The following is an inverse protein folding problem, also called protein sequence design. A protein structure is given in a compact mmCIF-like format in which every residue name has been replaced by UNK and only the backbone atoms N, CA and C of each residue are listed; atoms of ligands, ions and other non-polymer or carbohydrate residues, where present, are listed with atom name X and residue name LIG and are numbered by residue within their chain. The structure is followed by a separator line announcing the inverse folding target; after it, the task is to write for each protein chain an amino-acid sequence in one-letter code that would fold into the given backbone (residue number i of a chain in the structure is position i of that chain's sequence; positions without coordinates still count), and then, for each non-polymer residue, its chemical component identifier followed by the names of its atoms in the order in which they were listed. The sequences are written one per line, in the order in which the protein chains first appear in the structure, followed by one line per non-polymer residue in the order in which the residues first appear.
data_IF_704604606112
#
_entry.id   IF_704604606112
#
_cell.length_a   1.000
_cell.length_b   1.000
_cell.length_c   1.000
_cell.angle_alpha   90.00
_cell.angle_beta   90.00
_cell.angle_gamma   90.00
#
_symmetry.space_group_name_H-M   'P 1'
#
loop_
_entity.id
_entity.type
_entity.pdbx_description
1 polymer ?
#
# COMPACT_ATOMS: atom_id res chain seq x y z
N UNK A 1 -17.01 -40.97 -11.16
CA UNK A 1 -16.79 -39.67 -10.51
C UNK A 1 -15.62 -39.22 -9.99
N UNK A 2 -14.23 -39.12 -11.18
CA UNK A 2 -13.09 -38.79 -10.43
C UNK A 2 -13.20 -37.42 -9.91
N UNK A 3 -13.06 -36.98 -8.56
CA UNK A 3 -13.07 -36.22 -7.61
C UNK A 3 -11.80 -35.39 -8.31
N UNK A 4 -11.65 -33.98 -9.25
CA UNK A 4 -10.69 -33.28 -9.75
C UNK A 4 -9.64 -33.07 -8.62
N UNK A 5 -8.26 -33.41 -8.42
CA UNK A 5 -8.01 -32.94 -7.45
C UNK A 5 -7.45 -31.44 -7.75
N UNK A 6 -7.49 -30.95 -6.60
CA UNK A 6 -7.54 -28.98 -6.73
C UNK A 6 -5.99 -28.74 -6.62
N UNK A 7 -5.54 -28.06 -6.73
CA UNK A 7 -4.09 -26.92 -6.39
C UNK A 7 -3.97 -26.30 -5.70
N UNK A 8 -3.51 -25.58 -4.49
CA UNK A 8 -3.61 -24.83 -3.95
C UNK A 8 -2.20 -23.93 -4.37
N UNK A 9 -1.78 -22.73 -4.78
CA UNK A 9 -0.61 -22.15 -5.10
C UNK A 9 -0.58 -20.84 -4.56
N UNK A 10 0.58 -20.59 -3.53
CA UNK A 10 0.54 -19.40 -3.07
C UNK A 10 1.75 -18.66 -3.78
N UNK A 11 1.34 -17.08 -3.96
CA UNK A 11 2.26 -16.46 -4.21
C UNK A 11 3.85 -16.40 -4.16
N UNK A 12 4.98 -16.56 -4.43
CA UNK A 12 5.93 -15.42 -4.35
C UNK A 12 6.69 -14.19 -5.05
N UNK A 13 6.53 -13.26 -4.34
CA UNK A 13 6.53 -12.46 -3.27
C UNK A 13 4.47 -12.31 -2.72
N UNK A 14 4.94 -12.25 -1.39
CA UNK A 14 3.25 -12.20 -0.64
C UNK A 14 3.47 -11.65 0.56
N UNK A 15 2.58 -11.19 1.31
CA UNK A 15 2.55 -11.02 2.75
C UNK A 15 3.26 -9.40 3.05
N UNK A 16 3.91 -9.46 4.47
CA UNK A 16 4.70 -7.95 4.53
C UNK A 16 5.68 -7.92 3.72
N UNK A 17 5.93 -6.87 3.75
CA UNK A 17 7.20 -5.95 3.39
C UNK A 17 8.30 -5.11 4.18
N UNK A 18 8.81 -5.07 3.42
CA UNK A 18 10.10 -4.57 5.05
C UNK A 18 9.43 -3.26 5.21
N UNK A 19 8.88 -2.64 4.64
CA UNK A 19 8.25 -1.27 5.48
C UNK A 19 7.11 -1.14 6.35
N UNK A 20 6.42 -2.04 5.99
CA UNK A 20 5.36 -3.08 7.20
C UNK A 20 6.09 -3.30 8.19
N UNK A 21 6.97 -3.97 8.33
CA UNK A 21 7.69 -4.92 9.04
C UNK A 21 8.25 -3.85 9.90
N UNK A 22 8.55 -3.07 9.41
CA UNK A 22 9.55 -1.99 10.32
C UNK A 22 8.77 -1.38 11.14
N UNK A 23 7.36 -0.62 10.70
CA UNK A 23 6.40 -0.01 11.12
C UNK A 23 5.63 -0.34 12.12
N UNK A 24 5.34 -1.76 12.10
CA UNK A 24 5.13 -2.97 12.87
C UNK A 24 5.78 -2.69 14.16
N UNK A 25 7.01 -3.46 13.96
CA UNK A 25 8.28 -3.41 14.74
C UNK A 25 8.78 -1.98 15.56
N UNK A 26 8.72 -0.77 15.38
CA UNK A 26 8.52 0.19 15.75
C UNK A 26 7.58 0.41 16.77
N UNK A 27 6.35 0.20 16.37
CA UNK A 27 4.86 0.15 17.65
C UNK A 27 5.05 -0.51 18.88
N UNK A 28 5.35 -2.06 18.23
CA UNK A 28 6.11 -3.23 19.60
C UNK A 28 7.06 -2.61 20.52
N UNK A 29 7.78 -1.84 19.91
CA UNK A 29 9.62 -1.76 20.64
C UNK A 29 8.78 -0.59 21.60
N UNK A 30 8.20 0.23 20.85
CA UNK A 30 7.66 1.12 21.85
C UNK A 30 6.95 0.77 22.71
N UNK A 31 5.72 0.33 22.61
CA UNK A 31 5.05 -0.73 24.02
C UNK A 31 6.09 -1.01 25.12
N UNK A 32 6.92 -2.26 24.43
CA UNK A 32 7.57 -2.87 25.39
C UNK A 32 8.39 -1.78 26.14
N UNK A 33 9.13 -1.17 25.80
CA UNK A 33 9.81 0.03 26.28
C UNK A 33 9.38 1.20 27.18
N UNK A 34 8.10 1.62 26.79
CA UNK A 34 7.81 2.54 27.76
C UNK A 34 6.55 2.16 27.83
N UNK A 35 5.73 0.82 27.60
CA UNK A 35 4.53 0.64 28.07
C UNK A 35 3.19 1.40 27.54
N UNK A 36 1.83 1.01 28.04
CA UNK A 36 1.03 1.64 27.16
C UNK A 36 0.36 3.01 28.12
N UNK A 37 -0.27 3.99 27.49
CA UNK A 37 -0.46 3.92 25.73
C UNK A 37 0.54 4.25 24.96
N UNK A 38 0.41 3.95 24.13
CA UNK A 38 1.58 4.48 22.17
C UNK A 38 0.44 4.70 21.93
N UNK A 39 0.46 6.00 21.68
CA UNK A 39 -0.66 6.74 20.28
C UNK A 39 -0.16 6.30 19.18
N UNK A 40 -0.51 6.34 17.98
CA UNK A 40 -0.16 6.15 16.91
C UNK A 40 -1.26 6.97 15.31
N UNK A 41 -0.52 7.67 14.36
CA UNK A 41 -1.36 8.61 13.76
C UNK A 41 -1.61 7.98 12.77
N UNK A 42 -3.05 7.70 12.54
CA UNK A 42 -3.60 6.87 11.75
C UNK A 42 -2.77 5.17 12.20
N UNK A 43 -3.72 4.32 11.58
CA UNK A 43 -3.81 2.96 11.38
C UNK A 43 -1.87 2.87 10.73
N UNK A 44 -1.42 1.54 11.76
CA UNK A 44 0.09 2.03 11.31
C UNK A 44 0.71 1.51 9.92
N UNK A 45 -0.59 0.26 9.56
CA UNK A 45 -1.00 -0.11 8.12
C UNK A 45 -1.84 -0.54 8.13
N UNK A 46 -2.17 -0.35 7.10
CA UNK A 46 -4.11 -0.82 6.40
C UNK A 46 -4.27 -2.60 6.69
N UNK A 47 -4.17 -3.05 8.22
CA UNK A 47 -4.81 -4.80 8.01
C UNK A 47 -5.18 -4.36 9.59
N UNK A 48 -6.71 -4.85 9.12
CA UNK A 48 -7.15 -4.51 10.80
C UNK A 48 -6.69 -5.62 11.94
N UNK A 49 -6.40 -7.07 11.25
CA UNK A 49 -5.59 -8.01 12.08
C UNK A 49 -4.55 -7.04 12.94
N UNK A 50 -3.29 -6.87 12.31
CA UNK A 50 -2.44 -6.20 12.97
C UNK A 50 -3.01 -4.68 13.65
N UNK A 51 -4.02 -4.45 13.43
CA UNK A 51 -4.30 -3.12 13.60
C UNK A 51 -5.22 -3.57 15.23
N UNK A 52 -5.67 -4.60 15.69
CA UNK A 52 -6.29 -4.92 16.68
C UNK A 52 -5.62 -5.51 18.17
N UNK A 53 -4.25 -6.27 16.69
CA UNK A 53 -3.58 -7.24 17.68
C UNK A 53 -2.53 -5.61 18.39
N UNK A 54 -2.44 -4.55 17.99
CA UNK A 54 -1.48 -3.64 18.85
C UNK A 54 -2.53 -2.47 19.38
N UNK A 55 -3.85 -2.55 19.45
CA UNK A 55 -4.90 -2.21 20.74
C UNK A 55 -4.66 -3.05 21.60
N UNK A 56 -4.78 -4.07 21.30
CA UNK A 56 -5.21 -5.41 22.72
C UNK A 56 -3.51 -5.18 23.14
N UNK A 57 -2.57 -4.74 23.01
CA UNK A 57 -2.01 -4.47 23.56
C UNK A 57 -1.30 -2.89 24.37
N UNK A 58 -1.99 -1.94 23.82
CA UNK A 58 -2.16 -0.84 24.57
C UNK A 58 -1.80 0.33 23.62
N UNK A 59 -1.80 -0.16 22.02
CA UNK A 59 -1.42 1.11 21.04
C UNK A 59 -3.23 1.77 21.31
N UNK A 60 -3.01 3.37 21.04
CA UNK A 60 -3.99 4.02 20.63
C UNK A 60 -4.06 4.59 19.37
N UNK A 61 -4.85 4.59 18.42
CA UNK A 61 -4.94 4.71 16.99
C UNK A 61 -5.92 6.39 16.92
N UNK A 62 -5.27 7.25 16.52
CA UNK A 62 -6.06 9.09 16.62
C UNK A 62 -5.91 9.23 15.04
N UNK A 63 -6.95 9.89 14.81
CA UNK A 63 -7.23 10.28 13.49
C UNK A 63 -6.28 12.19 13.64
N UNK A 64 -6.57 12.58 14.75
CA UNK A 64 -6.14 14.05 15.28
C UNK A 64 -4.55 14.06 16.07
N UNK A 65 -3.66 14.99 15.68
CA UNK A 65 -2.66 14.98 17.30
C UNK A 65 -3.30 15.93 18.04
N UNK A 66 -4.40 16.26 18.00
CA UNK A 66 -5.45 17.24 19.56
C UNK A 66 -6.05 16.12 20.29
N UNK A 67 -6.60 14.87 19.62
CA UNK A 67 -6.89 13.86 20.59
C UNK A 67 -5.63 13.34 21.38
N UNK A 68 -4.16 13.94 21.54
CA UNK A 68 -3.21 12.87 22.40
C UNK A 68 -2.74 13.73 23.29
N UNK A 69 -2.94 13.55 24.45
CA UNK A 69 -2.65 13.76 25.69
C UNK A 69 -1.43 14.16 26.11
N UNK A 70 -1.03 15.55 26.57
CA UNK A 70 0.13 15.87 26.08
C UNK A 70 1.36 15.15 27.06
N UNK A 71 2.28 15.00 26.89
CA UNK A 71 3.66 14.49 27.64
C UNK A 71 3.58 12.68 27.40
N UNK A 72 2.93 12.22 26.08
CA UNK A 72 2.41 11.34 25.22
C UNK A 72 3.58 11.00 24.15
N UNK A 73 3.96 9.26 24.00
CA UNK A 73 4.57 9.29 22.77
C UNK A 73 3.85 8.82 21.36
N UNK A 74 4.29 9.60 20.78
CA UNK A 74 3.88 9.21 18.98
C UNK A 74 4.30 8.53 18.45
N UNK A 75 3.19 8.16 17.66
CA UNK A 75 4.20 7.31 16.40
C UNK A 75 3.86 7.40 14.85
N UNK A 76 3.96 8.30 14.20
CA UNK A 76 4.04 8.21 12.64
C UNK A 76 3.71 7.23 12.35
N UNK A 77 2.89 6.64 11.48
CA UNK A 77 2.48 5.42 10.53
C UNK A 77 3.18 5.36 9.32
N UNK A 78 3.16 4.49 8.65
CA UNK A 78 3.60 3.85 7.70
C UNK A 78 3.40 4.87 6.76
N UNK A 79 2.09 5.20 6.52
CA UNK A 79 1.89 6.17 5.62
C UNK A 79 2.91 7.55 5.30
N UNK A 80 3.31 7.89 6.50
CA UNK A 80 3.87 9.42 6.64
C UNK A 80 2.68 10.45 6.72
N UNK A 81 3.13 11.57 7.37
CA UNK A 81 2.60 12.41 7.62
C UNK A 81 2.80 13.97 7.03
N UNK A 82 1.75 15.05 7.09
CA UNK A 82 1.92 16.12 6.45
C UNK A 82 2.97 17.14 7.25
N UNK A 83 3.73 17.71 6.65
CA UNK A 83 4.66 18.82 7.41
C UNK A 83 4.07 19.48 8.05
N UNK A 84 2.30 19.63 8.77
CA UNK A 84 1.50 20.37 9.65
C UNK A 84 1.84 19.31 11.04
N UNK A 85 0.87 18.24 10.77
CA UNK A 85 1.54 17.23 11.40
C UNK A 85 2.77 17.15 12.42
N UNK A 86 3.56 17.58 11.29
CA UNK A 86 5.04 17.37 12.12
C UNK A 86 5.42 18.50 13.01
N UNK A 87 4.60 19.55 12.93
CA UNK A 87 5.14 20.79 12.97
C UNK A 87 4.28 21.08 14.58
N UNK A 88 3.13 20.95 14.20
CA UNK A 88 2.63 20.44 15.41
C UNK A 88 2.64 19.72 16.18
N UNK A 89 3.21 18.45 16.31
CA UNK A 89 3.77 17.60 17.13
C UNK A 89 4.78 18.04 17.73
N UNK A 90 5.63 18.87 17.27
CA UNK A 90 7.13 19.36 17.63
C UNK A 90 6.85 20.83 18.68
N UNK A 91 5.32 21.39 18.04
CA UNK A 91 5.38 22.49 18.93
C UNK A 91 4.33 22.31 20.30
N UNK A 92 3.89 20.96 20.34
CA UNK A 92 3.14 20.82 21.90
C UNK A 92 4.32 19.94 22.31
N UNK A 93 5.43 19.69 22.06
CA UNK A 93 6.68 18.90 23.07
C UNK A 93 6.52 17.85 22.89
N UNK A 94 5.06 16.80 22.31
CA UNK A 94 5.41 15.55 22.12
C UNK A 94 6.33 14.83 21.93
N UNK A 95 6.99 13.94 22.56
CA UNK A 95 7.60 12.97 22.05
C UNK A 95 7.58 11.71 20.73
N UNK A 96 8.04 11.65 19.99
CA UNK A 96 7.86 10.93 18.55
C UNK A 96 8.69 10.08 17.81
N UNK A 97 8.51 9.12 17.61
CA UNK A 97 9.19 8.06 16.50
C UNK A 97 8.27 8.36 15.17
N UNK A 98 9.27 8.49 14.03
CA UNK A 98 8.81 8.32 12.66
C UNK A 98 8.87 6.61 12.34
N UNK A 99 7.67 6.29 11.80
CA UNK A 99 7.50 4.93 11.30
C UNK A 99 7.20 4.82 9.92
N UNK A 100 7.56 6.22 8.89
CA UNK A 100 7.02 6.40 7.25
C UNK A 100 8.00 5.39 6.48
N UNK A 101 7.32 4.61 6.21
CA UNK A 101 8.31 3.61 4.94
C UNK A 101 8.94 4.66 4.35
N UNK A 102 10.24 4.52 4.21
CA UNK A 102 11.49 5.18 3.70
C UNK A 102 11.59 5.33 2.24
N UNK A 103 10.55 4.43 1.17
CA UNK A 103 10.12 4.89 -0.31
C UNK A 103 9.41 6.13 0.23
N UNK A 104 8.08 5.74 1.15
CA UNK A 104 6.97 7.10 1.23
C UNK A 104 7.96 8.40 1.75
N UNK A 105 9.13 8.21 2.15
CA UNK A 105 10.12 9.25 2.68
C UNK A 105 10.62 9.59 1.88
N UNK A 106 11.35 8.88 0.67
CA UNK A 106 11.80 9.36 -0.89
C UNK A 106 11.01 10.60 -1.45
N UNK A 107 9.37 10.07 -1.86
CA UNK A 107 8.85 10.80 -2.38
C UNK A 107 8.40 12.32 -1.67
N UNK A 108 8.05 11.74 -0.60
CA UNK A 108 7.97 13.41 0.55
C UNK A 108 9.48 14.42 0.00
N UNK A 109 10.52 13.73 0.05
CA UNK A 109 11.81 14.59 -0.17
C UNK A 109 11.74 15.09 -1.60
N UNK A 110 11.16 14.33 -2.72
CA UNK A 110 10.83 14.71 -3.83
C UNK A 110 9.89 15.99 -4.27
N UNK A 111 8.98 15.92 -3.46
CA UNK A 111 7.89 17.47 -3.36
C UNK A 111 8.47 18.32 -2.77
N UNK A 112 9.33 18.01 -1.37
CA UNK A 112 9.80 19.38 -0.69
C UNK A 112 11.22 19.73 -1.55
N UNK A 113 11.90 19.53 -2.38
CA UNK A 113 12.40 19.94 -3.24
C UNK A 113 11.98 20.09 -4.85
N UNK A 114 11.10 19.83 -5.21
CA UNK A 114 10.58 21.05 -6.60
C UNK A 114 9.58 21.53 -5.82
N UNK A 115 8.79 21.85 -4.58
CA UNK A 115 8.62 23.06 -4.55
C UNK A 115 9.44 24.16 -4.02
N UNK A 116 10.90 23.88 -3.28
CA UNK A 116 11.54 24.62 -3.21
C UNK A 116 12.54 25.20 -4.62
N UNK A 117 12.58 24.60 -5.67
CA UNK A 117 12.84 24.92 -6.93
C UNK A 117 11.54 25.67 -7.42
N UNK A 118 10.45 26.26 -7.26
CA UNK A 118 9.38 26.91 -7.40
C UNK A 118 8.88 25.59 -8.73
N UNK A 119 8.90 24.69 -8.73
CA UNK A 119 7.73 23.76 -9.72
C UNK A 119 6.46 23.77 -9.17
N UNK A 120 5.58 23.28 -10.06
CA UNK A 120 4.28 22.69 -10.09
C UNK A 120 4.51 21.11 -9.37
N UNK A 121 3.59 20.41 -8.85
CA UNK A 121 3.89 19.36 -9.01
C UNK A 121 2.71 18.76 -9.19
N UNK A 122 2.81 17.45 -9.88
CA UNK A 122 1.44 16.60 -10.09
C UNK A 122 2.37 15.30 -8.93
N UNK A 123 1.31 15.06 -8.38
CA UNK A 123 1.11 14.21 -7.19
C UNK A 123 -0.03 12.50 -7.97
N UNK A 124 0.10 11.64 -8.48
CA UNK A 124 -0.56 10.15 -8.95
C UNK A 124 -0.95 10.02 -7.51
N UNK A 125 -2.59 9.61 -7.27
CA UNK A 125 -2.63 9.01 -6.09
C UNK A 125 -4.19 8.95 -5.89
N UNK A 126 -4.74 8.66 -5.08
CA UNK A 126 -5.82 8.31 -4.52
C UNK A 126 -6.21 9.37 -3.40
N UNK A 127 -7.68 10.02 -3.54
CA UNK A 127 -7.61 11.40 -2.50
C UNK A 127 -8.32 10.24 -1.23
N UNK A 128 -7.76 11.22 -0.59
CA UNK A 128 -8.63 10.79 1.31
C UNK A 128 -6.89 9.23 1.72
N UNK A 129 -6.31 9.11 1.07
CA UNK A 129 -5.17 8.10 1.12
C UNK A 129 -4.50 8.51 2.24
N UNK A 130 -4.06 8.26 3.48
CA UNK A 130 -3.31 8.96 4.26
C UNK A 130 -2.09 9.38 3.76
N UNK A 131 -1.10 8.06 2.72
CA UNK A 131 0.02 8.34 2.15
C UNK A 131 -0.14 9.95 1.30
N UNK A 132 -1.35 10.17 0.26
CA UNK A 132 -1.76 10.82 -0.44
C UNK A 132 -1.50 12.28 0.62
N UNK A 133 -2.21 12.18 0.98
CA UNK A 133 -2.53 13.62 2.43
C UNK A 133 -1.08 13.95 2.88
N UNK A 134 -0.37 12.98 3.15
CA UNK A 134 1.13 13.41 3.39
C UNK A 134 1.61 13.51 3.19
N UNK A 135 2.06 13.20 1.36
CA UNK A 135 2.82 13.99 0.46
C UNK A 135 2.28 14.99 -0.09
N UNK A 136 0.73 15.24 0.31
CA UNK A 136 -0.03 16.84 -0.54
C UNK A 136 0.69 17.35 0.77
N UNK A 137 0.43 17.53 1.82
CA UNK A 137 0.67 18.43 3.30
C UNK A 137 2.48 18.55 3.18
N UNK A 138 3.30 17.57 2.43
CA UNK A 138 5.24 18.32 2.14
C UNK A 138 5.64 19.35 1.19
N UNK A 139 3.88 19.86 0.62
CA UNK A 139 4.17 20.93 -0.29
C UNK A 139 4.85 21.80 0.51
N UNK A 140 5.53 22.79 0.82
CA UNK A 140 5.59 24.10 1.34
C UNK A 140 4.94 24.80 0.47
N UNK A 141 4.02 25.55 1.43
CA UNK A 141 3.07 26.57 0.60
C UNK A 141 4.35 27.66 0.25
N UNK A 142 4.95 27.94 -1.01
CA UNK A 142 5.33 28.53 -1.95
C UNK A 142 4.23 29.55 -2.90
N UNK A 143 4.43 30.90 -2.55
CA UNK A 143 3.46 31.56 -3.16
C UNK A 143 3.76 31.92 -5.09
N UNK A 144 4.91 30.36 -5.46
CA UNK A 144 5.39 30.08 -6.55
C UNK A 144 5.23 29.06 -7.10
N UNK A 145 4.36 28.08 -6.53
CA UNK A 145 4.28 26.46 -6.67
C UNK A 145 2.89 25.99 -6.15
N UNK A 146 2.63 25.54 -7.20
CA UNK A 146 1.00 24.49 -6.59
C UNK A 146 0.91 22.88 -6.63
N UNK A 147 0.61 22.27 -5.61
CA UNK A 147 0.54 20.22 -6.16
C UNK A 147 -0.84 19.95 -6.52
N UNK A 148 -1.11 19.27 -6.80
CA UNK A 148 -1.92 18.67 -8.08
C UNK A 148 -2.39 17.42 -7.65
N UNK A 149 -3.47 17.08 -7.60
CA UNK A 149 -3.95 15.64 -7.04
C UNK A 149 -4.47 15.32 -8.63
N UNK A 150 -4.11 13.55 -9.02
CA UNK A 150 -4.56 13.50 -10.64
C UNK A 150 -4.74 12.06 -9.87
N UNK A 151 -6.53 11.46 -10.46
CA UNK A 151 -6.31 9.96 -9.74
C UNK A 151 -6.35 8.88 -10.78
N UNK A 152 -6.68 9.64 -12.39
CA UNK A 152 -6.76 8.36 -13.36
C UNK A 152 -6.93 8.94 -14.21
N UNK A 153 -7.06 8.65 -15.49
CA UNK A 153 -6.74 9.26 -16.73
C UNK A 153 -7.75 10.40 -17.63
N UNK A 154 -9.22 10.90 -16.65
CA UNK A 154 -9.96 11.73 -16.74
C UNK A 154 -9.44 13.06 -16.23
N UNK A 155 -8.64 12.90 -15.03
CA UNK A 155 -8.38 13.96 -14.51
C UNK A 155 -6.81 14.02 -15.07
N UNK A 156 -6.10 13.43 -15.78
CA UNK A 156 -4.97 13.69 -16.53
C UNK A 156 -5.12 14.26 -17.74
N UNK A 157 -6.58 14.20 -18.75
CA UNK A 157 -6.58 14.87 -19.46
C UNK A 157 -6.87 16.26 -19.22
N UNK A 158 -7.92 16.37 -18.25
CA UNK A 158 -8.58 17.75 -17.58
C UNK A 158 -8.07 18.67 -16.55
N UNK A 159 -7.33 18.35 -16.37
CA UNK A 159 -5.78 18.85 -15.41
C UNK A 159 -5.62 20.42 -15.47
N UNK A 160 -5.45 21.29 -14.96
CA UNK A 160 -4.87 23.01 -15.25
C UNK A 160 -3.52 22.84 -13.96
N UNK A 161 -2.67 23.49 -14.82
CA UNK A 161 -1.44 23.76 -14.14
C UNK A 161 -1.37 25.51 -13.86
N UNK A 162 -0.89 25.82 -12.83
CA UNK A 162 -0.36 27.25 -13.41
C UNK A 162 0.72 27.47 -13.74
N UNK A 163 1.86 26.58 -13.80
CA UNK A 163 3.32 26.68 -14.93
C UNK A 163 3.21 25.39 -15.29
N UNK A 164 2.99 25.07 -16.61
CA UNK A 164 2.89 24.25 -17.42
C UNK A 164 4.94 24.05 -17.95
N UNK A 165 5.17 25.31 -17.92
CA UNK A 165 7.38 25.06 -18.68
C UNK A 165 7.78 24.37 -17.07
N UNK A 166 7.50 24.61 -15.87
CA UNK A 166 8.30 23.76 -14.76
C UNK A 166 7.26 23.30 -13.91
N UNK A 167 7.25 21.97 -14.09
CA UNK A 167 6.49 21.18 -13.64
C UNK A 167 6.94 19.59 -13.68
N UNK A 168 6.88 18.78 -12.58
CA UNK A 168 6.75 17.44 -12.17
C UNK A 168 6.37 16.56 -11.62
N UNK A 169 6.52 15.74 -11.66
CA UNK A 169 5.87 14.78 -11.12
C UNK A 169 6.22 13.47 -10.16
N UNK A 170 5.47 13.25 -9.42
CA UNK A 170 5.34 12.20 -7.98
C UNK A 170 4.29 11.05 -7.54
N UNK A 171 4.26 10.17 -7.57
CA UNK A 171 3.37 9.14 -7.11
C UNK A 171 3.54 8.58 -5.82
N UNK A 172 2.09 7.98 -5.28
CA UNK A 172 1.55 7.33 -4.92
C UNK A 172 2.72 5.81 -4.83
N UNK A 173 3.31 5.38 -3.60
CA UNK A 173 3.62 4.18 -3.72
C UNK A 173 3.00 2.64 -3.75
N UNK A 174 1.52 2.70 -3.55
CA UNK A 174 0.93 1.13 -3.68
C UNK A 174 -0.06 1.60 -5.07
N UNK A 175 -0.27 2.13 -6.25
CA UNK A 175 -0.66 1.89 -7.44
C UNK A 175 -0.47 1.24 -8.32
N UNK A 176 -1.87 1.14 -8.91
CA UNK A 176 -1.20 0.25 -10.34
C UNK A 176 0.21 0.28 -11.20
N UNK A 177 0.94 -0.09 -11.52
CA UNK A 177 1.53 0.21 -12.64
C UNK A 177 1.32 0.24 -14.04
N UNK A 178 0.32 -0.47 -14.28
CA UNK A 178 -0.11 0.07 -15.74
C UNK A 178 -0.89 0.79 -15.89
N UNK A 179 -1.67 1.45 -15.17
CA UNK A 179 -2.46 2.78 -14.99
C UNK A 179 -1.70 3.73 -14.67
N UNK A 180 -0.84 3.85 -13.89
CA UNK A 180 0.38 4.72 -13.50
C UNK A 180 0.86 5.19 -15.14
N UNK A 181 1.32 4.11 -15.87
CA UNK A 181 2.13 4.21 -16.85
C UNK A 181 1.08 4.86 -18.09
N UNK A 182 -0.17 4.69 -17.97
CA UNK A 182 -1.10 5.32 -19.07
C UNK A 182 -1.24 6.77 -18.47
N UNK A 183 -1.53 7.44 -17.32
CA UNK A 183 -1.66 8.60 -16.38
C UNK A 183 -0.46 9.48 -17.34
N UNK A 184 0.96 8.67 -16.67
CA UNK A 184 2.24 9.84 -17.38
C UNK A 184 1.89 9.71 -18.98
N UNK A 185 1.65 8.94 -19.61
CA UNK A 185 1.63 9.05 -21.06
C UNK A 185 0.60 10.27 -21.00
N UNK A 186 -0.09 10.47 -20.85
CA UNK A 186 -1.06 11.38 -20.67
C UNK A 186 -0.15 12.70 -20.67
N UNK A 187 0.22 12.61 -19.30
CA UNK A 187 0.81 13.96 -18.84
C UNK A 187 1.79 14.41 -19.56
N UNK A 188 2.39 13.42 -20.00
CA UNK A 188 3.83 13.58 -21.08
C UNK A 188 3.03 14.28 -22.16
N UNK A 189 2.15 13.88 -22.93
CA UNK A 189 1.79 14.42 -24.18
C UNK A 189 1.43 15.62 -23.89
N UNK A 190 0.47 16.00 -22.50
CA UNK A 190 -0.30 17.50 -22.28
C UNK A 190 1.08 18.52 -21.65
N UNK A 191 2.13 17.56 -21.27
CA UNK A 191 3.14 18.71 -20.67
C UNK A 191 4.61 17.77 -21.06
N UNK A 192 4.84 18.53 -22.40
CA UNK A 192 6.45 17.43 -22.81
C UNK A 192 7.39 17.96 -21.82
N UNK A 193 7.71 18.98 -20.97
CA UNK A 193 8.72 19.20 -20.44
C UNK A 193 8.48 18.40 -18.92
N UNK A 194 7.57 17.90 -18.34
CA UNK A 194 7.18 17.62 -17.01
C UNK A 194 8.28 16.71 -16.81
N UNK A 195 9.30 16.77 -15.27
CA UNK A 195 10.18 16.23 -15.13
C UNK A 195 9.52 14.96 -13.81
N UNK A 196 9.82 13.91 -14.83
CA UNK A 196 9.48 12.65 -14.17
C UNK A 196 10.76 12.24 -13.13
N UNK A 197 10.08 11.08 -12.01
CA UNK A 197 11.11 10.50 -11.41
C UNK A 197 12.17 9.98 -12.06
N UNK A 198 13.17 9.70 -11.71
CA UNK A 198 14.48 9.04 -12.24
C UNK A 198 14.48 7.42 -11.93
N UNK A 199 13.58 7.26 -10.94
CA UNK A 199 13.10 6.01 -10.53
C UNK A 199 11.87 5.66 -10.16
N UNK A 200 10.88 5.21 -10.27
CA UNK A 200 9.73 5.04 -10.11
C UNK A 200 9.50 5.23 -8.68
N UNK A 201 8.06 5.99 -8.18
CA UNK A 201 7.77 5.74 -6.84
C UNK A 201 7.22 4.53 -6.29
N UNK A 202 6.46 3.72 -7.51
CA UNK A 202 5.73 3.05 -6.74
C UNK A 202 7.00 1.93 -6.38
N UNK A 203 6.32 1.52 -5.10
CA UNK A 203 7.61 0.69 -4.91
C UNK A 203 7.60 -0.98 -5.09
N UNK A 204 8.95 -1.01 -4.94
CA UNK A 204 9.61 -2.69 -5.47
C UNK A 204 8.45 -3.56 -4.92
N UNK A 205 8.25 -3.18 -3.32
CA UNK A 205 7.48 -4.45 -2.89
C UNK A 205 5.55 -4.51 -3.50
N UNK A 206 5.38 -3.43 -4.26
CA UNK A 206 3.65 -3.20 -4.88
C UNK A 206 4.32 -4.15 -6.23
N UNK A 207 5.36 -3.66 -6.85
CA UNK A 207 5.66 -4.29 -8.54
C UNK A 207 5.63 -5.59 -8.53
N UNK A 208 6.98 -6.08 -7.69
CA UNK A 208 6.99 -7.68 -7.35
C UNK A 208 5.88 -8.28 -7.14
N UNK A 209 4.71 -8.03 -6.23
CA UNK A 209 3.23 -8.76 -5.90
C UNK A 209 2.46 -8.52 -7.02
N UNK A 210 2.09 -7.50 -7.66
CA UNK A 210 1.83 -7.09 -9.06
C UNK A 210 2.06 -7.85 -10.03
N UNK A 211 3.91 -8.38 -10.13
CA UNK A 211 4.24 -9.47 -11.53
C UNK A 211 3.67 -10.57 -11.07
N UNK A 212 4.20 -10.85 -9.72
CA UNK A 212 3.96 -12.50 -9.26
C UNK A 212 1.95 -12.72 -9.19
N UNK A 213 1.43 -12.13 -9.36
CA UNK A 213 -0.55 -12.06 -9.57
C UNK A 213 -0.60 -12.22 -11.09
N UNK A 214 0.00 -11.59 -12.04
CA UNK A 214 -0.18 -11.49 -13.39
C UNK A 214 0.50 -13.09 -14.40
N UNK A 215 1.80 -13.13 -13.45
CA UNK A 215 2.17 -14.95 -13.68
C UNK A 215 0.98 -15.73 -13.11
N UNK A 216 0.45 -15.51 -11.77
CA UNK A 216 -0.62 -16.64 -11.32
C UNK A 216 -1.96 -16.73 -12.14
N UNK A 217 -2.53 -15.70 -12.69
CA UNK A 217 -3.41 -15.68 -13.64
C UNK A 217 -3.74 -16.26 -14.57
N UNK A 218 -2.60 -16.44 -14.94
CA UNK A 218 -2.23 -17.21 -16.25
C UNK A 218 -2.48 -18.68 -16.09
N UNK A 219 -2.50 -19.09 -14.83
CA UNK A 219 -2.23 -20.77 -14.64
C UNK A 219 -3.86 -21.07 -13.11
N UNK A 220 -4.03 -20.36 -13.10
CA UNK A 220 -5.49 -19.97 -11.87
C UNK A 220 -6.59 -20.09 -12.63
N UNK A 221 -7.65 -20.42 -12.13
CA UNK A 221 -9.49 -20.23 -11.80
C UNK A 221 -9.80 -19.10 -11.49
N UNK A 222 -8.92 -19.04 -9.80
CA UNK A 222 -9.21 -18.22 -9.09
C UNK A 222 -8.57 -17.77 -7.84
N UNK A 223 -8.31 -16.47 -7.69
CA UNK A 223 -7.04 -15.71 -7.11
C UNK A 223 -8.01 -15.66 -5.24
N UNK A 224 -7.65 -15.87 -4.72
CA UNK A 224 -7.48 -15.27 -2.74
C UNK A 224 -6.36 -14.48 -2.84
N UNK A 225 -7.06 -13.23 -2.82
CA UNK A 225 -6.20 -12.10 -1.87
C UNK A 225 -6.25 -12.01 -0.26
N UNK A 226 -5.42 -12.02 0.33
CA UNK A 226 -5.38 -11.53 1.97
C UNK A 226 -4.89 -10.63 2.28
N UNK A 227 -6.09 -9.71 2.35
CA UNK A 227 -6.04 -8.31 3.07
C UNK A 227 -6.90 -7.77 3.35
N UNK A 228 -6.90 -6.59 4.00
CA UNK A 228 -8.06 -5.67 4.35
C UNK A 228 -8.60 -4.53 3.23
N UNK A 229 -9.97 -4.22 3.10
CA UNK A 229 -10.52 -3.73 1.97
C UNK A 229 -10.23 -2.17 1.51
N UNK A 230 -9.35 -1.48 3.33
CA UNK A 230 -8.64 -0.20 3.34
C UNK A 230 -7.56 -0.38 2.53
N UNK A 231 -6.88 -1.68 2.30
CA UNK A 231 -5.68 -1.57 1.90
C UNK A 231 -5.18 -0.76 0.27
N UNK A 232 -4.59 0.05 -0.16
CA UNK A 232 -4.35 0.00 -1.17
C UNK A 232 -3.50 -1.36 -2.37
N UNK A 233 -2.50 -1.92 -1.38
CA UNK A 233 -1.98 -2.15 -2.76
C UNK A 233 -3.15 -3.59 -2.46
N UNK A 234 -3.93 -4.31 -1.62
CA UNK A 234 -4.67 -5.63 -1.64
C UNK A 234 -5.82 -5.17 -2.45
N UNK A 235 -6.17 -4.11 -2.97
CA UNK A 235 -6.67 -3.93 -4.08
C UNK A 235 -6.54 -3.77 -5.13
N UNK A 236 -5.48 -3.11 -4.93
CA UNK A 236 -4.90 -3.43 -6.49
C UNK A 236 -4.44 -4.85 -6.89
N UNK A 237 -4.09 -5.52 -6.06
CA UNK A 237 -3.46 -7.30 -6.74
C UNK A 237 -5.45 -8.02 -7.24
N UNK A 238 -6.15 -7.54 -6.92
CA UNK A 238 -7.51 -8.56 -6.87
C UNK A 238 -8.05 -7.54 -8.32
N UNK A 239 -7.85 -6.18 -8.42
CA UNK A 239 -8.40 -5.80 -9.83
C UNK A 239 -7.26 -6.10 -10.79
N UNK A 240 -6.10 -6.15 -10.48
CA UNK A 240 -5.66 -7.15 -11.59
C UNK A 240 -5.34 -8.13 -12.12
N UNK A 241 -5.64 -9.08 -11.13
CA UNK A 241 -5.94 -10.66 -11.33
C UNK A 241 -7.61 -10.60 -12.14
N UNK A 242 -8.44 -9.75 -11.77
CA UNK A 242 -9.91 -9.46 -12.41
C UNK A 242 -9.29 -9.20 -14.13
N UNK A 243 -8.48 -8.09 -14.19
CA UNK A 243 -8.20 -7.57 -15.68
C UNK A 243 -7.48 -8.10 -16.33
N UNK A 244 -6.60 -9.42 -15.56
CA UNK A 244 -5.87 -10.63 -15.99
C UNK A 244 -6.91 -11.59 -16.54
N UNK A 245 -8.01 -11.33 -16.69
CA UNK A 245 -9.22 -12.53 -16.76
C UNK A 245 -9.48 -13.50 -15.68
N UNK A 246 -8.79 -13.76 -14.45
CA UNK A 246 -9.20 -14.32 -13.86
C UNK A 246 -10.13 -14.31 -12.50
N UNK A 247 -11.02 -14.64 -11.97
CA UNK A 247 -11.77 -14.14 -10.94
C UNK A 247 -10.90 -14.20 -9.50
N UNK A 248 -11.30 -13.20 -8.64
CA UNK A 248 -10.40 -12.71 -7.38
C UNK A 248 -11.40 -12.64 -6.95
N UNK A 249 -11.37 -12.75 -5.76
CA UNK A 249 -11.55 -12.15 -3.88
C UNK A 249 -10.81 -11.18 -2.98
N UNK A 250 -11.19 -10.27 -2.86
CA UNK A 250 -10.02 -10.02 -1.15
C UNK A 250 -11.11 -10.42 0.11
N UNK A 251 -10.28 -10.81 1.10
CA UNK A 251 -10.71 -11.28 1.88
C UNK A 251 -9.86 -11.08 3.46
N UNK A 252 -10.35 -10.59 4.37
CA UNK A 252 -9.06 -10.85 6.24
C UNK A 252 -9.10 -11.97 6.29
N UNK A 253 -10.28 -12.62 6.50
CA UNK A 253 -10.60 -13.87 7.05
C UNK A 253 -10.53 -15.54 6.12
N UNK A 254 -10.72 -16.52 6.53
CA UNK A 254 -11.60 -17.95 5.82
C UNK A 254 -12.97 -17.57 5.85
N UNK A 255 -13.54 -17.04 6.35
CA UNK A 255 -15.43 -16.71 6.74
C UNK A 255 -15.82 -15.66 5.33
N UNK A 256 -14.76 -14.76 5.11
CA UNK A 256 -14.84 -14.10 4.38
C UNK A 256 -15.18 -14.72 3.05
N UNK A 257 -14.82 -16.29 2.33
CA UNK A 257 -14.70 -16.34 1.42
C UNK A 257 -16.00 -17.44 1.30
N UNK A 258 -16.86 -17.37 0.09
CA UNK A 258 -17.48 -18.26 -0.62
C UNK A 258 -17.23 -18.74 -0.92
N UNK A 259 -17.00 -20.70 -0.30
CA UNK A 259 -16.68 -21.61 -1.06
C UNK A 259 -17.20 -21.96 -2.61
N UNK A 260 -18.60 -21.65 -2.72
CA UNK A 260 -19.40 -22.22 -3.88
C UNK A 260 -18.88 -21.37 -5.07
N UNK A 261 -17.98 -20.82 -4.66
CA UNK A 261 -17.64 -19.72 -5.98
C UNK A 261 -15.93 -20.27 -6.75
N UNK A 262 -15.40 -21.42 -5.38
CA UNK A 262 -14.17 -21.96 -5.97
C UNK A 262 -14.61 -23.15 -5.78
N UNK A 263 -15.72 -24.03 -5.87
CA UNK A 263 -15.68 -25.62 -5.52
C UNK A 263 -15.76 -26.01 -7.08
N UNK A 264 -16.04 -25.29 -8.16
CA UNK A 264 -15.52 -25.94 -9.21
C UNK A 264 -14.23 -25.68 -9.79
N UNK A 265 -12.84 -24.34 -9.12
CA UNK A 265 -12.02 -24.22 -9.93
C UNK A 265 -10.93 -25.57 -9.49
N UNK A 266 -10.02 -25.88 -10.39
CA UNK A 266 -9.06 -26.71 -10.15
C UNK A 266 -7.86 -26.10 -9.88
N UNK A 267 -7.62 -25.25 -10.31
CA UNK A 267 -6.18 -24.19 -9.78
C UNK A 267 -6.91 -23.17 -9.36
N UNK A 268 -6.20 -22.98 -7.82
CA UNK A 268 -6.43 -21.48 -6.86
C UNK A 268 -5.26 -21.15 -6.46
N UNK A 269 -5.23 -20.02 -6.77
CA UNK A 269 -3.94 -19.20 -6.17
C UNK A 269 -4.65 -18.15 -4.74
N UNK A 270 -3.65 -18.03 -3.64
CA UNK A 270 -3.41 -17.47 -2.57
C UNK A 270 -2.33 -16.54 -2.92
N UNK A 271 -2.02 -14.94 -3.25
CA UNK A 271 -1.91 -14.55 -2.44
C UNK A 271 -2.11 -13.14 -1.38
N UNK A 272 -1.39 -12.09 -1.10
CA UNK A 272 -1.38 -11.44 -0.11
C UNK A 272 -1.17 -9.98 -0.44
N UNK A 273 -1.47 -8.68 0.25
CA UNK A 273 -1.23 -7.56 0.01
C UNK A 273 0.31 -7.41 1.47
N UNK A 274 1.07 -6.01 0.71
CA UNK A 274 1.81 -5.88 1.89
C UNK A 274 1.78 -5.61 3.35
N UNK A 275 0.41 -5.28 3.73
CA UNK A 275 0.29 -5.19 4.97
C UNK A 275 -0.44 -6.60 5.82
N UNK A 276 -0.39 -7.80 5.20
CA UNK A 276 -0.96 -8.94 5.58
C UNK A 276 0.05 -9.86 5.88
N UNK A 277 -0.31 -9.92 7.43
CA UNK A 277 0.78 -10.85 7.85
C UNK A 277 0.63 -12.60 7.40
N UNK A 278 1.67 -12.86 7.58
CA UNK A 278 2.05 -14.44 6.85
C UNK A 278 1.26 -15.42 7.53
N UNK A 279 1.36 -15.74 8.75
CA UNK A 279 -0.12 -15.72 9.62
C UNK A 279 -1.24 -16.15 9.39
N UNK A 280 -1.88 -15.29 8.84
CA UNK A 280 -3.61 -15.27 8.42
C UNK A 280 -3.30 -15.79 6.86
N UNK A 281 -1.99 -15.77 5.95
CA UNK A 281 -1.76 -16.49 4.49
C UNK A 281 -2.01 -17.92 5.19
N UNK A 282 -1.02 -18.61 5.86
CA UNK A 282 -1.17 -19.48 6.21
C UNK A 282 -2.20 -20.36 6.75
N UNK A 283 -2.94 -19.81 7.41
CA UNK A 283 -4.48 -20.48 8.09
C UNK A 283 -5.14 -20.59 7.23
N UNK A 284 -5.42 -19.64 5.76
CA UNK A 284 -6.34 -19.06 5.15
C UNK A 284 -5.97 -20.66 4.13
N UNK A 285 -4.74 -21.17 3.87
CA UNK A 285 -4.26 -21.85 3.04
C UNK A 285 -4.82 -23.49 3.84
N UNK A 286 -4.20 -23.23 4.97
CA UNK A 286 -4.47 -24.80 6.03
C UNK A 286 -6.02 -24.76 6.27
N UNK A 287 -7.02 -23.94 5.80
CA UNK A 287 -8.37 -24.08 6.03
C UNK A 287 -8.89 -24.89 4.58
N UNK A 288 -8.29 -23.96 3.37
CA UNK A 288 -8.67 -24.44 2.19
C UNK A 288 -8.19 -25.72 2.23
N UNK A 289 -7.04 -26.32 2.56
CA UNK A 289 -6.40 -27.56 2.26
C UNK A 289 -7.49 -28.70 3.07
N UNK A 290 -7.59 -28.33 4.42
CA UNK A 290 -8.52 -29.07 5.56
C UNK A 290 -9.55 -29.14 4.86
N UNK A 291 -10.19 -28.06 4.13
CA UNK A 291 -11.47 -27.95 3.81
C UNK A 291 -11.86 -28.94 2.33
N UNK A 292 -10.45 -28.84 1.46
CA UNK A 292 -10.86 -29.41 0.26
C UNK A 292 -9.81 -30.84 0.01
N UNK A 293 -9.13 -31.52 0.96
CA UNK A 293 -8.13 -32.32 0.87
C UNK A 293 -7.11 -32.16 -0.34
N UNK A 294 -6.82 -31.14 -0.84
CA UNK A 294 -6.10 -30.89 -1.48
C UNK A 294 -4.32 -30.57 -1.48
N UNK A 295 -3.54 -30.54 -2.10
CA UNK A 295 -1.99 -29.84 -2.07
C UNK A 295 -1.71 -28.65 -2.27
N UNK A 296 -0.52 -28.44 -1.79
CA UNK A 296 -0.71 -26.69 -1.31
C UNK A 296 1.25 -26.83 -2.03
N UNK A 297 1.12 -25.92 -2.71
CA UNK A 297 2.71 -25.45 -3.11
C UNK A 297 2.78 -24.01 -3.07
N UNK A 298 4.00 -23.35 -3.46
CA UNK A 298 4.49 -22.34 -3.07
C UNK A 298 5.06 -22.10 -4.73
N UNK A 299 4.36 -21.08 -5.11
CA UNK A 299 5.30 -20.80 -6.68
C UNK A 299 7.05 -20.29 -6.46
N UNK A 300 7.72 -20.79 -7.52
CA UNK A 300 9.17 -20.24 -7.48
C UNK A 300 9.27 -18.79 -7.64
N UNK A 301 10.13 -18.08 -6.66
CA UNK A 301 10.50 -16.91 -6.83
C UNK A 301 10.67 -16.12 -8.13
N UNK A 302 10.14 -15.31 -8.84
CA UNK A 302 10.89 -14.15 -10.29
C UNK A 302 12.01 -14.50 -10.28
N UNK A 303 12.79 -14.71 -9.11
CA UNK A 303 14.21 -14.67 -9.46
C UNK A 303 15.00 -15.78 -9.37
N UNK A 304 14.12 -16.85 -9.15
CA UNK A 304 14.58 -18.27 -9.41
C UNK A 304 14.01 -19.12 -10.88
N UNK A 305 13.70 -18.11 -11.70
CA UNK A 305 13.22 -18.08 -13.22
C UNK A 305 14.20 -17.74 -14.18
N UNK A 306 14.92 -16.99 -13.98
CA UNK A 306 16.00 -16.34 -14.40
C UNK A 306 17.46 -16.95 -14.80
N UNK A 307 17.69 -18.02 -14.67
CA UNK A 307 18.61 -19.26 -13.83
C UNK A 307 18.60 -20.03 -15.25
#
# INVERSE_FOLDING_TARGET
LFEMTKEIKLANPRGFCAGVDRAIDIVNKALDIYGAPVYVKHEVVHNKVVVDDLRNRGAVFVEEIDEIPDDSLVIFSAHGVSSEVEETTKARNLNFFDATCPLVTKVHMEVRKHAKANRDIILIGHEGHPEVEGTMGRHINSQNSSIYLVQDENDALNINVNNSESLALVTQTTLSVDETISIIDILRKRFPNIEVPKKDDICYATQNRQDAVKQLALESDYIIVVGSKNSSNSNRLKELAEKCGCKSTLIDEFSDLNLEDIKKCKNIAITAGASAPESRVMEIAKSLEDYFGCLLYTSPSPRDTDL
#
